data_IF_334470713567
#
_entry.id   IF_334470713567
#
_cell.length_a   1.000
_cell.length_b   1.000
_cell.length_c   1.000
_cell.angle_alpha   90.00
_cell.angle_beta   90.00
_cell.angle_gamma   90.00
#
_symmetry.space_group_name_H-M   'P 1'
#
loop_
_entity.id
_entity.type
_entity.pdbx_description
1 polymer ?
#
# COMPACT_ATOMS: atom_id res chain seq x y z
N UNK A 1 22.98 13.31 -7.24
CA UNK A 1 22.01 14.46 -6.75
C UNK A 1 20.60 14.82 -7.40
N UNK A 2 20.93 14.68 -8.98
CA UNK A 2 19.75 14.93 -9.83
C UNK A 2 18.17 14.37 -9.29
N UNK A 3 18.61 12.93 -9.27
CA UNK A 3 17.43 11.98 -8.76
C UNK A 3 16.60 12.10 -7.59
N UNK A 4 17.11 12.84 -6.64
CA UNK A 4 17.13 13.34 -4.93
C UNK A 4 15.83 14.07 -5.19
N UNK A 5 15.73 15.89 -6.17
CA UNK A 5 15.16 16.44 -6.48
C UNK A 5 13.36 16.00 -7.51
N UNK A 6 13.81 15.17 -8.35
CA UNK A 6 12.44 14.47 -8.81
C UNK A 6 11.91 13.33 -8.33
N UNK A 7 12.40 12.97 -6.95
CA UNK A 7 11.67 11.75 -5.77
C UNK A 7 10.72 13.16 -5.11
N UNK A 8 11.53 13.71 -4.78
CA UNK A 8 10.39 14.73 -3.69
C UNK A 8 9.14 15.36 -4.44
N UNK A 9 9.45 15.99 -5.56
CA UNK A 9 8.15 16.40 -6.22
C UNK A 9 7.64 14.55 -6.94
N UNK A 10 7.51 13.85 -7.03
CA UNK A 10 6.47 12.89 -7.23
C UNK A 10 6.24 12.64 -6.16
N UNK A 11 6.95 12.05 -5.20
CA UNK A 11 5.97 12.19 -3.85
C UNK A 11 4.87 12.79 -3.38
N UNK A 12 5.83 14.17 -3.31
CA UNK A 12 4.34 15.10 -3.30
C UNK A 12 3.67 14.99 -3.77
N UNK A 13 3.55 15.06 -5.17
CA UNK A 13 1.92 14.84 -5.77
C UNK A 13 1.72 13.58 -6.24
N UNK A 14 2.35 12.39 -5.46
CA UNK A 14 1.87 11.43 -5.36
C UNK A 14 0.96 11.16 -3.67
N UNK A 15 1.59 11.46 -2.88
CA UNK A 15 0.69 11.99 -1.74
C UNK A 15 -0.61 12.93 -2.34
N UNK A 16 -0.59 14.17 -2.74
CA UNK A 16 -1.60 14.84 -2.67
C UNK A 16 -2.65 14.09 -4.24
N UNK A 17 -2.57 13.58 -4.97
CA UNK A 17 -3.11 12.32 -5.73
C UNK A 17 -3.87 11.13 -4.80
N UNK A 18 -3.29 10.51 -3.82
CA UNK A 18 -3.40 9.71 -3.03
C UNK A 18 -4.84 10.55 -1.81
N UNK A 19 -4.38 11.53 -1.55
CA UNK A 19 -5.52 12.19 -0.29
C UNK A 19 -6.72 12.52 -1.16
N UNK A 20 -6.38 12.90 -2.42
CA UNK A 20 -7.55 12.90 -3.48
C UNK A 20 -8.51 11.74 -3.62
N UNK A 21 -7.94 10.85 -4.39
CA UNK A 21 -8.78 9.75 -4.18
C UNK A 21 -8.94 8.93 -3.59
N UNK A 22 -8.51 8.45 -2.26
CA UNK A 22 -9.34 8.65 -0.77
C UNK A 22 -9.95 9.26 -0.58
N UNK A 23 -10.04 10.26 -0.29
CA UNK A 23 -11.22 11.27 0.25
C UNK A 23 -12.38 11.06 -0.62
N UNK A 24 -12.28 11.10 -2.05
CA UNK A 24 -13.20 10.78 -2.54
C UNK A 24 -13.72 9.18 -2.50
N UNK A 25 -13.18 8.65 -2.48
CA UNK A 25 -13.62 6.77 -2.65
C UNK A 25 -14.15 6.94 -0.87
N UNK A 26 -13.50 6.79 0.49
CA UNK A 26 -13.90 7.58 1.50
C UNK A 26 -15.66 8.36 1.35
N UNK A 27 -15.77 9.00 0.60
CA UNK A 27 -16.71 10.08 1.05
C UNK A 27 -17.72 9.16 0.35
N UNK A 28 -17.63 8.64 -0.68
CA UNK A 28 -18.71 8.15 -1.84
C UNK A 28 -19.19 6.78 -0.97
N UNK A 29 -18.31 5.98 -0.34
CA UNK A 29 -18.40 4.97 0.78
C UNK A 29 -19.32 5.30 1.60
N UNK A 30 -19.37 6.64 3.11
CA UNK A 30 -20.04 6.86 3.18
C UNK A 30 -21.19 7.77 3.34
N UNK A 31 -21.12 8.23 2.30
CA UNK A 31 -22.31 9.12 1.97
C UNK A 31 -23.26 8.55 1.28
N UNK A 32 -22.82 7.88 -0.28
CA UNK A 32 -23.60 7.12 -1.38
C UNK A 32 -23.72 6.25 -1.69
N UNK A 33 -22.90 5.00 -1.31
CA UNK A 33 -22.79 4.24 -1.42
C UNK A 33 -24.25 3.28 -0.36
N UNK A 34 -25.37 3.37 -0.84
CA UNK A 34 -26.56 2.50 -0.39
C UNK A 34 -26.29 0.45 -0.40
N UNK A 35 -25.16 0.60 -1.02
CA UNK A 35 -25.05 -1.36 -1.16
C UNK A 35 -23.85 -2.23 -0.48
N UNK A 36 -22.80 -0.81 -0.01
CA UNK A 36 -22.32 -1.48 0.79
C UNK A 36 -22.05 -0.99 2.33
N UNK A 37 -22.42 -1.97 3.13
CA UNK A 37 -23.52 -1.65 4.29
C UNK A 37 -22.11 -2.47 5.57
N UNK A 38 -22.65 -2.26 6.69
CA UNK A 38 -22.53 -3.49 7.82
C UNK A 38 -20.44 -3.06 7.92
N UNK A 39 -20.14 -4.11 8.08
CA UNK A 39 -18.35 -4.77 8.60
C UNK A 39 -17.98 -4.48 6.84
N UNK A 40 -18.44 -4.56 6.12
CA UNK A 40 -18.13 -4.62 4.92
C UNK A 40 -17.37 -3.26 4.39
N UNK A 41 -18.32 -2.12 4.81
CA UNK A 41 -18.49 -0.30 4.37
C UNK A 41 -17.10 -0.32 5.48
N UNK A 42 -17.11 -0.70 7.16
CA UNK A 42 -15.84 0.20 7.78
C UNK A 42 -14.15 -0.98 7.11
N UNK A 43 -14.49 -2.03 6.71
CA UNK A 43 -13.53 -2.51 5.70
C UNK A 43 -13.11 -2.04 4.54
N UNK A 44 -13.35 -0.93 3.71
CA UNK A 44 -13.22 -0.43 3.00
C UNK A 44 -12.72 0.59 3.41
N UNK A 45 -13.74 1.68 3.95
CA UNK A 45 -12.77 2.58 4.56
C UNK A 45 -11.31 2.44 5.10
N UNK A 46 -11.76 1.51 6.36
CA UNK A 46 -10.16 1.24 6.68
C UNK A 46 -8.80 0.88 6.19
N UNK A 47 -9.17 0.32 4.95
CA UNK A 47 -8.64 -0.22 3.31
C UNK A 47 -7.88 1.48 3.05
N UNK A 48 -8.52 2.09 2.75
CA UNK A 48 -8.67 3.52 1.85
C UNK A 48 -7.59 4.08 3.20
N UNK A 49 -7.95 4.70 4.36
CA UNK A 49 -7.41 5.16 5.39
C UNK A 49 -5.70 4.54 5.90
N UNK A 50 -5.91 3.50 5.54
CA UNK A 50 -4.20 2.85 5.96
C UNK A 50 -3.74 3.32 4.05
N UNK A 51 -4.16 2.94 3.11
CA UNK A 51 -3.61 3.45 1.72
C UNK A 51 -3.21 4.92 2.03
N UNK A 52 -3.75 5.86 2.78
CA UNK A 52 -3.22 7.26 2.80
C UNK A 52 -1.84 7.04 4.31
N UNK A 53 -2.39 6.65 5.05
CA UNK A 53 -1.40 6.76 6.04
C UNK A 53 -0.10 6.05 5.70
N UNK A 54 -0.17 4.78 4.82
CA UNK A 54 1.20 4.75 4.15
C UNK A 54 1.49 5.38 3.35
N UNK A 55 0.99 6.18 2.61
CA UNK A 55 1.54 7.38 1.97
C UNK A 55 1.76 8.96 2.39
N UNK A 56 1.15 9.30 4.13
CA UNK A 56 1.49 10.04 4.77
C UNK A 56 3.44 9.34 5.28
N UNK A 57 3.15 8.19 5.65
CA UNK A 57 4.21 7.51 6.49
C UNK A 57 5.68 7.28 5.32
N UNK A 58 5.27 7.27 4.16
CA UNK A 58 6.17 7.43 3.21
C UNK A 58 6.94 9.18 2.96
N UNK A 59 6.08 9.73 2.61
CA UNK A 59 6.25 11.11 2.61
C UNK A 59 7.28 11.91 3.68
N UNK A 60 7.23 11.23 4.89
CA UNK A 60 7.89 11.51 6.61
C UNK A 60 8.61 11.24 6.39
N UNK A 61 9.13 9.51 6.14
CA UNK A 61 10.06 8.61 6.27
C UNK A 61 11.30 8.37 5.26
N UNK A 62 10.19 9.32 3.73
CA UNK A 62 11.41 8.84 2.99
C UNK A 62 12.25 8.18 2.36
N UNK A 63 11.80 6.99 2.81
CA UNK A 63 12.72 5.38 2.93
C UNK A 63 13.45 5.40 1.59
N UNK A 64 14.57 4.67 1.75
CA UNK A 64 15.81 4.80 0.68
C UNK A 64 16.49 3.60 1.61
N UNK A 65 16.40 2.71 0.04
CA UNK A 65 17.37 1.66 -0.25
C UNK A 65 18.71 1.12 -0.73
N UNK A 66 19.46 0.56 -0.41
CA UNK A 66 20.63 0.11 -0.75
C UNK A 66 20.87 -1.48 -0.66
N UNK A 67 21.13 -2.18 -1.75
CA UNK A 67 21.24 -3.44 -1.35
C UNK A 67 23.04 -3.58 -1.67
N UNK A 68 23.70 -3.93 -0.82
CA UNK A 68 24.97 -4.38 -0.61
C UNK A 68 25.59 -5.55 -0.57
N UNK A 69 26.27 -6.36 -0.94
CA UNK A 69 26.32 -7.47 -1.20
C UNK A 69 25.50 -8.33 -0.12
N UNK A 70 25.79 -8.63 0.97
CA UNK A 70 25.39 -9.45 2.01
C UNK A 70 24.29 -8.70 3.10
N UNK A 71 23.81 -7.14 2.80
CA UNK A 71 23.30 -6.55 3.81
C UNK A 71 22.15 -5.53 2.39
N UNK A 72 20.98 -5.36 3.25
CA UNK A 72 19.81 -4.36 3.09
C UNK A 72 19.88 -2.99 4.20
N UNK A 73 19.92 -2.17 3.35
CA UNK A 73 20.20 -0.99 4.23
C UNK A 73 18.77 -0.09 3.50
N UNK A 74 17.97 -0.02 4.98
CA UNK A 74 16.73 1.09 4.57
C UNK A 74 17.39 2.39 6.11
N UNK A 75 17.13 3.56 5.17
CA UNK A 75 17.65 4.73 5.51
C UNK A 75 16.52 5.77 5.33
N UNK A 76 16.57 6.94 5.74
CA UNK A 76 15.71 7.88 5.30
C UNK A 76 16.54 9.18 4.72
N UNK A 77 16.15 9.43 4.05
CA UNK A 77 16.77 10.68 2.87
C UNK A 77 15.83 12.36 3.42
N UNK A 78 15.02 12.09 4.34
CA UNK A 78 14.82 13.52 4.77
C UNK A 78 15.94 14.54 5.23
N UNK A 79 15.51 15.35 4.80
CA UNK A 79 16.37 16.43 4.99
C UNK A 79 15.59 17.88 5.74
N UNK A 80 14.54 17.65 5.85
CA UNK A 80 13.69 18.84 6.93
C UNK A 80 13.31 18.18 8.40
N UNK A 81 13.54 17.50 8.53
CA UNK A 81 13.29 16.64 9.95
C UNK A 81 14.62 16.07 10.24
N UNK A 82 15.27 16.55 11.39
CA UNK A 82 16.52 16.67 12.11
C UNK A 82 16.39 15.26 13.21
N UNK A 83 15.36 15.04 13.68
CA UNK A 83 15.71 13.86 14.73
C UNK A 83 15.62 12.58 13.90
N UNK A 84 16.60 12.00 13.96
CA UNK A 84 16.56 10.49 13.90
C UNK A 84 16.00 9.43 14.53
N UNK A 85 15.60 9.53 15.95
CA UNK A 85 14.85 9.18 16.25
C UNK A 85 13.02 9.07 16.08
N UNK A 86 12.83 9.88 15.57
CA UNK A 86 11.75 10.21 14.91
C UNK A 86 11.65 9.78 13.33
N UNK A 87 12.69 9.85 12.38
CA UNK A 87 12.45 9.35 11.44
C UNK A 87 12.71 7.86 11.51
N UNK A 88 13.09 7.17 12.30
CA UNK A 88 13.43 5.53 12.64
C UNK A 88 11.89 5.28 13.04
N UNK A 89 11.47 5.89 13.82
CA UNK A 89 9.94 5.34 13.86
C UNK A 89 8.86 5.49 12.71
N UNK A 90 9.33 6.48 11.84
CA UNK A 90 8.56 6.73 10.54
C UNK A 90 8.88 6.00 9.67
N UNK A 91 10.34 5.10 9.46
CA UNK A 91 10.88 4.15 9.03
C UNK A 91 9.71 3.25 8.98
N UNK A 92 9.60 2.80 10.37
CA UNK A 92 9.17 1.54 11.20
C UNK A 92 7.51 1.50 11.01
N UNK A 93 6.73 2.59 10.72
CA UNK A 93 5.43 2.89 10.55
C UNK A 93 5.10 2.74 9.05
N UNK A 94 6.06 2.87 8.25
CA UNK A 94 5.80 2.52 6.71
C UNK A 94 6.10 1.03 6.59
N UNK A 95 6.71 0.70 6.92
CA UNK A 95 7.16 -1.18 7.12
C UNK A 95 6.10 -1.60 7.74
N UNK A 96 5.63 -1.38 8.24
CA UNK A 96 4.40 -2.06 9.58
C UNK A 96 3.05 -1.55 8.75
N UNK A 97 3.00 -0.23 7.52
CA UNK A 97 1.48 -0.39 7.70
C UNK A 97 1.75 -1.44 6.29
N UNK A 98 2.74 -1.89 5.25
CA UNK A 98 2.51 -2.48 4.49
C UNK A 98 1.99 -4.09 4.66
N UNK A 99 2.82 -4.48 6.25
CA UNK A 99 1.87 -5.75 6.62
C UNK A 99 0.43 -6.11 6.94
N UNK A 100 -0.18 -4.31 7.23
CA UNK A 100 -1.17 -4.06 7.78
C UNK A 100 -2.38 -4.46 6.55
N UNK A 101 -2.20 -3.54 5.09
CA UNK A 101 -2.83 -3.57 4.28
C UNK A 101 -2.75 -5.26 3.39
N UNK A 102 -1.73 -5.73 3.63
CA UNK A 102 -1.85 -7.20 2.57
C UNK A 102 -2.90 -8.26 3.86
N UNK A 103 -2.94 -7.95 5.26
CA UNK A 103 -3.65 -8.74 5.99
C UNK A 103 -4.88 -8.46 5.98
N UNK A 104 -5.25 -7.38 5.51
CA UNK A 104 -6.79 -6.48 5.79
C UNK A 104 -7.18 -7.13 4.33
N UNK A 105 -6.33 -6.98 2.93
CA UNK A 105 -6.91 -7.87 1.62
C UNK A 105 -7.52 -9.29 2.64
N UNK A 106 -6.56 -10.01 2.93
CA UNK A 106 -7.15 -11.62 3.50
C UNK A 106 -8.37 -11.69 4.16
N UNK A 107 -8.44 -10.77 5.11
CA UNK A 107 -9.68 -10.31 5.51
C UNK A 107 -10.89 -10.35 5.06
N UNK A 108 -10.42 -9.39 3.52
CA UNK A 108 -11.58 -9.44 3.09
C UNK A 108 -12.09 -10.52 2.04
N UNK A 109 -11.34 -10.95 1.68
CA UNK A 109 -11.34 -12.26 1.25
C UNK A 109 -12.07 -13.48 1.86
N UNK A 110 -11.83 -13.54 3.08
CA UNK A 110 -12.69 -14.42 4.04
C UNK A 110 -13.96 -13.57 4.46
N UNK A 111 -13.94 -12.66 4.52
CA UNK A 111 -15.32 -12.25 4.93
C UNK A 111 -16.45 -12.28 3.76
N UNK A 112 -15.20 -11.97 2.45
CA UNK A 112 -16.53 -12.25 0.92
C UNK A 112 -17.01 -13.53 0.93
N UNK A 113 -16.41 -14.56 0.70
CA UNK A 113 -16.55 -15.79 0.82
C UNK A 113 -17.70 -16.18 1.99
N UNK A 114 -17.76 -15.78 3.18
CA UNK A 114 -18.46 -15.98 4.29
C UNK A 114 -19.81 -15.39 4.11
N UNK A 115 -19.60 -14.21 3.64
CA UNK A 115 -20.90 -13.29 2.96
C UNK A 115 -21.56 -14.12 1.65
N UNK A 116 -20.87 -15.20 1.07
CA UNK A 116 -21.64 -15.49 -0.30
C UNK A 116 -22.23 -16.62 -0.41
N UNK A 117 -21.44 -17.38 0.59
CA UNK A 117 -21.28 -19.12 0.94
C UNK A 117 -22.27 -19.30 2.34
N UNK A 118 -22.00 -19.07 3.25
CA UNK A 118 -22.24 -19.14 4.46
C UNK A 118 -22.79 -17.95 5.08
N UNK A 119 -23.47 -17.11 4.78
CA UNK A 119 -24.58 -15.65 5.71
C UNK A 119 -24.17 -15.58 7.15
N UNK A 120 -24.95 -17.12 7.88
CA UNK A 120 -25.41 -17.06 8.83
C UNK A 120 -24.10 -17.46 9.84
N UNK A 121 -22.86 -16.88 9.34
CA UNK A 121 -21.23 -17.27 10.19
C UNK A 121 -21.01 -15.72 9.61
N UNK A 122 -21.49 -14.74 9.60
CA UNK A 122 -21.48 -13.10 9.00
C UNK A 122 -21.05 -13.05 11.16
N UNK A 123 -21.41 -13.05 11.46
CA UNK A 123 -22.12 -12.93 13.01
C UNK A 123 -19.85 -12.77 13.69
N UNK A 124 -19.49 -13.66 13.00
CA UNK A 124 -17.98 -13.69 13.36
C UNK A 124 -16.79 -12.07 12.80
N UNK A 125 -17.77 -11.33 12.23
CA UNK A 125 -17.28 -10.09 12.01
C UNK A 125 -17.83 -8.67 12.36
N UNK A 126 -18.91 -9.40 13.19
CA UNK A 126 -19.93 -8.00 14.04
C UNK A 126 -19.57 -8.07 15.20
N UNK A 127 -20.24 -7.50 16.20
CA UNK A 127 -20.30 -7.37 17.50
C UNK A 127 -18.52 -7.40 17.82
N UNK A 128 -18.30 -8.48 19.13
CA UNK A 128 -17.11 -8.67 19.43
C UNK A 128 -16.10 -9.50 18.26
N UNK A 129 -16.84 -9.95 17.36
CA UNK A 129 -16.26 -10.60 16.33
C UNK A 129 -15.50 -9.30 15.33
N UNK A 130 -15.69 -7.74 15.32
CA UNK A 130 -15.13 -7.27 14.99
C UNK A 130 -14.24 -6.73 15.72
N UNK A 131 -13.79 -7.30 17.35
CA UNK A 131 -12.36 -6.83 17.51
C UNK A 131 -11.47 -8.07 17.62
N UNK A 132 -12.05 -9.54 16.76
CA UNK A 132 -11.13 -10.36 16.68
C UNK A 132 -10.11 -10.01 15.31
N UNK A 133 -11.30 -9.76 14.77
CA UNK A 133 -10.67 -9.57 12.95
C UNK A 133 -9.29 -8.28 13.04
N UNK A 134 -9.64 -7.71 13.73
CA UNK A 134 -8.83 -6.00 13.67
C UNK A 134 -7.79 -6.24 14.81
N UNK A 135 -7.87 -7.25 16.23
CA UNK A 135 -6.79 -7.90 16.61
C UNK A 135 -6.35 -8.92 15.79
N UNK A 136 -6.62 -9.31 15.03
CA UNK A 136 -5.93 -10.13 13.56
C UNK A 136 -4.74 -9.72 12.27
N UNK A 137 -5.49 -8.25 12.75
CA UNK A 137 -4.64 -7.50 11.68
C UNK A 137 -3.50 -6.63 12.58
N UNK A 138 -4.04 -6.45 14.19
CA UNK A 138 -2.95 -5.71 14.80
C UNK A 138 -1.91 -6.27 15.70
N UNK A 139 -2.28 -7.21 16.16
CA UNK A 139 -1.33 -8.36 16.84
C UNK A 139 -0.05 -8.78 16.12
N UNK A 140 0.00 -9.62 14.71
CA UNK A 140 0.96 -10.03 14.44
C UNK A 140 2.00 -8.72 13.87
N UNK A 141 0.72 -7.75 13.39
CA UNK A 141 1.56 -6.86 12.99
C UNK A 141 2.77 -5.85 13.69
N UNK A 142 1.72 -5.66 15.01
CA UNK A 142 3.15 -4.83 16.09
C UNK A 142 3.97 -6.03 16.39
N UNK A 143 3.75 -7.37 16.60
CA UNK A 143 5.28 -8.23 17.42
C UNK A 143 5.82 -7.86 16.39
N UNK A 144 5.87 -7.94 15.12
CA UNK A 144 6.55 -8.03 13.35
C UNK A 144 7.07 -6.56 14.04
N UNK A 145 6.94 -5.78 13.79
CA UNK A 145 6.96 -4.16 14.22
C UNK A 145 8.41 -4.16 14.87
N UNK A 146 8.17 -4.50 16.27
CA UNK A 146 8.70 -4.17 17.59
C UNK A 146 10.29 -5.46 17.17
N UNK A 147 10.01 -6.58 17.02
CA UNK A 147 10.70 -7.19 15.99
C UNK A 147 12.06 -6.96 15.61
N UNK A 148 11.47 -6.28 14.44
CA UNK A 148 11.84 -5.34 13.33
C UNK A 148 12.87 -4.40 13.73
N UNK A 149 12.57 -3.39 14.24
CA UNK A 149 12.93 -2.48 14.97
C UNK A 149 14.26 -2.65 16.53
N UNK A 150 14.03 -3.94 16.96
CA UNK A 150 15.10 -4.36 18.26
C UNK A 150 15.96 -5.15 17.46
N UNK A 151 16.28 -6.05 16.17
CA UNK A 151 16.51 -6.95 15.20
C UNK A 151 17.59 -5.62 14.62
N UNK A 152 16.64 -5.20 13.59
CA UNK A 152 17.34 -4.60 12.39
C UNK A 152 18.11 -3.29 12.71
N UNK A 153 18.31 -2.64 14.25
CA UNK A 153 18.53 -1.29 14.78
C UNK A 153 20.39 -1.67 14.30
N UNK A 154 21.32 -0.53 13.58
CA UNK A 154 22.25 -0.39 13.31
C UNK A 154 23.58 -0.89 14.32
N UNK A 155 24.39 -1.56 14.22
CA UNK A 155 25.43 -1.75 15.41
C UNK A 155 27.07 -1.59 14.47
N UNK A 156 27.78 -1.22 15.44
CA UNK A 156 28.90 -0.63 14.98
C UNK A 156 29.35 -1.51 13.60
N UNK A 157 29.74 -2.84 13.68
CA UNK A 157 30.03 -3.79 12.72
C UNK A 157 29.14 -3.33 11.45
N UNK A 158 27.67 -3.07 11.65
CA UNK A 158 26.70 -3.67 10.33
C UNK A 158 27.21 -1.90 9.61
N UNK A 159 27.24 -0.51 10.47
CA UNK A 159 27.84 0.70 10.19
C UNK A 159 29.01 0.83 9.60
N UNK A 160 30.32 0.14 10.06
CA UNK A 160 31.67 0.00 9.81
C UNK A 160 31.53 -0.77 8.11
N UNK A 161 30.76 -1.54 7.98
CA UNK A 161 30.90 -2.58 6.92
C UNK A 161 29.95 -1.78 6.00
N UNK A 162 28.99 -0.48 5.90
CA UNK A 162 28.50 0.30 4.91
C UNK A 162 29.02 1.35 4.54
N UNK A 163 30.09 1.84 5.28
CA UNK A 163 30.24 3.43 5.41
C UNK A 163 30.82 3.71 4.28
N UNK A 164 31.96 3.32 4.03
CA UNK A 164 32.43 3.35 2.35
C UNK A 164 31.85 3.51 1.64
N UNK A 165 30.50 2.49 0.99
CA UNK A 165 30.17 2.35 0.01
C UNK A 165 29.05 3.30 -0.14
N UNK A 166 28.33 3.73 1.26
CA UNK A 166 27.25 4.80 1.81
C UNK A 166 27.70 5.85 1.40
N UNK A 167 29.35 6.30 1.87
CA UNK A 167 29.84 8.00 1.53
C UNK A 167 30.51 7.88 -0.09
N UNK A 168 30.43 7.02 -0.92
CA UNK A 168 30.71 6.90 -2.10
C UNK A 168 29.96 7.49 -2.54
N UNK A 169 28.50 6.53 -2.55
CA UNK A 169 27.84 6.72 -3.52
C UNK A 169 26.47 7.93 -3.24
N UNK A 170 27.02 8.51 -1.85
CA UNK A 170 25.60 9.36 -1.29
C UNK A 170 26.12 10.39 -0.45
N UNK A 171 27.18 10.48 -0.34
CA UNK A 171 28.39 11.64 0.33
C UNK A 171 28.34 12.10 1.71
N UNK A 172 27.63 11.29 2.38
CA UNK A 172 27.30 11.37 3.83
C UNK A 172 27.93 9.98 4.81
N UNK A 173 27.94 10.75 5.98
CA UNK A 173 28.05 9.21 7.06
C UNK A 173 27.12 8.75 7.44
N UNK A 174 26.90 6.99 7.15
CA UNK A 174 25.67 6.16 7.75
C UNK A 174 25.14 6.57 9.03
N UNK A 175 25.82 7.18 9.64
CA UNK A 175 25.54 7.54 11.57
C UNK A 175 24.66 8.63 11.47
N UNK A 176 24.45 9.36 10.50
CA UNK A 176 24.37 10.74 10.69
C UNK A 176 22.69 10.52 10.11
N UNK A 177 22.81 9.24 9.55
CA UNK A 177 20.53 9.40 9.12
C UNK A 177 20.28 7.95 9.91
N UNK A 178 18.82 8.50 10.52
CA UNK A 178 17.95 7.22 10.97
C UNK A 178 18.17 6.08 9.74
N UNK A 179 18.49 4.74 9.89
CA UNK A 179 18.43 3.26 9.32
C UNK A 179 17.73 2.14 10.37
N UNK A 180 17.81 1.32 9.24
CA UNK A 180 17.57 0.27 9.97
C UNK A 180 18.17 -1.18 8.64
N UNK A 181 19.31 -2.04 8.79
CA UNK A 181 20.48 -2.93 8.26
C UNK A 181 19.80 -4.03 8.69
N UNK A 182 19.63 -4.84 7.57
CA UNK A 182 19.23 -6.05 7.55
C UNK A 182 20.35 -6.57 7.20
N UNK A 183 21.42 -7.71 7.94
CA UNK A 183 22.48 -8.51 7.30
C UNK A 183 22.27 -10.31 7.98
N UNK A 184 21.77 -11.23 7.05
CA UNK A 184 21.72 -12.38 7.44
C UNK A 184 23.26 -12.76 7.74
N UNK A 185 24.13 -12.55 7.24
CA UNK A 185 25.70 -13.02 7.59
C UNK A 185 26.27 -11.86 8.14
N UNK A 186 27.11 -12.76 9.25
CA UNK A 186 28.49 -11.91 9.48
C UNK A 186 30.07 -11.83 8.38
N UNK A 187 30.80 -10.85 9.01
CA UNK A 187 32.15 -10.79 8.58
C UNK A 187 32.74 -11.89 8.25
N UNK A 188 32.51 -12.87 9.03
CA UNK A 188 32.92 -14.25 8.43
C UNK A 188 31.69 -15.38 7.69
N UNK A 189 31.00 -14.53 6.96
CA UNK A 189 29.83 -15.37 6.60
C UNK A 189 28.76 -16.37 7.19
N UNK A 190 29.55 -16.24 8.81
CA UNK A 190 28.56 -16.71 9.23
C UNK A 190 26.91 -16.02 9.73
N UNK A 191 26.04 -17.27 10.04
CA UNK A 191 24.67 -16.97 9.80
C UNK A 191 24.74 -16.23 10.96
N UNK A 192 23.54 -14.93 11.13
CA UNK A 192 23.06 -13.90 12.41
C UNK A 192 21.42 -14.90 12.36
N UNK A 193 21.64 -15.49 12.94
CA UNK A 193 20.32 -16.12 13.49
C UNK A 193 18.97 -15.57 13.60
N UNK A 194 19.03 -14.37 14.49
CA UNK A 194 17.79 -13.12 14.50
C UNK A 194 17.61 -12.29 13.69
N UNK A 195 18.54 -12.16 12.26
CA UNK A 195 18.02 -11.58 11.36
C UNK A 195 17.63 -12.67 10.04
N UNK A 196 18.01 -13.43 10.25
CA UNK A 196 17.56 -14.68 9.33
C UNK A 196 15.69 -15.65 9.57
N UNK A 197 16.01 -15.32 11.11
CA UNK A 197 14.15 -16.29 11.56
C UNK A 197 13.42 -14.80 11.24
N UNK A 198 13.73 -13.35 11.57
CA UNK A 198 12.93 -12.38 11.28
C UNK A 198 12.54 -12.23 9.58
N UNK A 199 13.75 -12.59 8.91
CA UNK A 199 13.46 -12.71 7.23
C UNK A 199 12.68 -13.66 6.83
N UNK A 200 13.09 -14.91 7.30
CA UNK A 200 11.89 -16.19 7.31
C UNK A 200 10.37 -15.55 7.66
N UNK A 201 10.60 -15.63 9.01
CA UNK A 201 9.13 -15.52 9.32
C UNK A 201 8.09 -13.83 8.56
N UNK A 202 8.72 -13.02 8.06
CA UNK A 202 8.18 -11.96 6.80
C UNK A 202 7.84 -12.77 5.72
N UNK A 203 8.55 -14.16 5.19
CA UNK A 203 8.24 -14.48 4.04
C UNK A 203 7.34 -15.81 4.34
N UNK A 204 6.85 -16.36 5.62
CA UNK A 204 5.75 -17.01 6.30
C UNK A 204 4.93 -16.43 6.36
N UNK A 205 4.88 -14.91 6.76
CA UNK A 205 3.41 -14.00 7.26
C UNK A 205 3.26 -13.94 5.72
N UNK A 206 3.52 -13.49 5.16
CA UNK A 206 3.26 -13.01 3.18
C UNK A 206 2.61 -14.35 2.80
N UNK A 207 3.53 -15.05 2.38
CA UNK A 207 3.14 -16.43 2.08
C UNK A 207 1.83 -17.26 2.82
N UNK A 208 1.23 -17.28 4.01
CA UNK A 208 0.27 -16.97 4.52
C UNK A 208 -0.84 -16.21 4.38
N UNK A 209 -0.70 -15.06 4.20
CA UNK A 209 -1.70 -14.11 3.22
C UNK A 209 -2.34 -14.05 2.21
N UNK A 210 -1.27 -14.99 0.99
CA UNK A 210 -1.68 -15.38 -0.15
C UNK A 210 -1.83 -16.14 -0.16
N UNK A 211 -2.20 -17.37 0.50
CA UNK A 211 -2.79 -18.56 0.51
C UNK A 211 -4.04 -18.84 1.14
N UNK A 212 -4.12 -17.73 1.94
CA UNK A 212 -5.46 -17.37 1.89
C UNK A 212 -6.61 -16.17 0.62
N UNK A 213 -5.63 -15.85 0.19
CA UNK A 213 -5.92 -14.84 -0.91
C UNK A 213 -6.42 -16.04 -2.30
N UNK A 214 -5.07 -17.04 -2.44
CA UNK A 214 -6.04 -17.77 -3.72
C UNK A 214 -6.88 -19.07 -3.23
N UNK A 215 -6.39 -19.43 -1.78
CA UNK A 215 -7.77 -20.74 -1.48
C UNK A 215 -9.32 -19.91 -1.23
N UNK A 216 -9.50 -18.50 -0.58
CA UNK A 216 -10.77 -17.87 -0.96
C UNK A 216 -10.79 -17.34 -1.94
N UNK A 217 -10.10 -17.12 -2.80
CA UNK A 217 -10.31 -16.25 -3.86
C UNK A 217 -11.01 -17.48 -4.97
N UNK A 218 -10.13 -18.41 -5.07
CA UNK A 218 -10.47 -19.84 -6.13
C UNK A 218 -11.84 -20.08 -5.41
N UNK A 219 -11.97 -20.68 -4.24
CA UNK A 219 -13.26 -21.05 -3.93
C UNK A 219 -14.91 -19.91 -4.47
N UNK A 220 -14.36 -19.08 -4.20
CA UNK A 220 -15.13 -18.10 -4.58
C UNK A 220 -15.29 -17.91 -6.32
N UNK A 221 -14.50 -17.52 -6.98
CA UNK A 221 -14.23 -18.06 -8.55
C UNK A 221 -14.92 -19.07 -9.08
N UNK A 222 -14.57 -20.12 -8.80
CA UNK A 222 -15.26 -21.78 -9.23
C UNK A 222 -16.92 -21.80 -9.05
N UNK A 223 -17.76 -21.60 -7.36
CA UNK A 223 -18.88 -21.25 -6.85
C UNK A 223 -19.69 -20.10 -7.25
N UNK A 224 -19.27 -19.13 -7.21
CA UNK A 224 -20.00 -18.18 -7.28
C UNK A 224 -20.94 -18.07 -8.55
N UNK A 225 -21.41 -18.47 -9.60
CA UNK A 225 -22.03 -18.77 -10.43
C UNK A 225 -23.17 -19.79 -10.14
N UNK A 226 -22.92 -20.50 -9.15
CA UNK A 226 -23.88 -21.34 -8.56
C UNK A 226 -24.80 -20.76 -7.86
N UNK A 227 -23.64 -20.22 -6.91
CA UNK A 227 -24.80 -19.70 -5.54
C UNK A 227 -25.47 -18.10 -5.98
N UNK A 228 -24.61 -17.20 -7.01
CA UNK A 228 -24.89 -15.97 -7.11
C UNK A 228 -26.92 -16.29 -7.80
N UNK A 229 -27.13 -17.45 -8.50
CA UNK A 229 -28.38 -17.53 -8.79
C UNK A 229 -29.39 -17.39 -7.53
N UNK A 230 -29.18 -17.35 -6.51
CA UNK A 230 -29.79 -17.45 -5.03
C UNK A 230 -30.35 -15.88 -4.90
N UNK A 231 -29.45 -15.43 -5.53
CA UNK A 231 -29.49 -13.93 -5.53
C UNK A 231 -30.46 -12.47 -6.45
N UNK A 232 -30.62 -11.94 -6.13
CA UNK A 232 -31.31 -10.64 -7.24
C UNK A 232 -30.09 -10.82 -8.28
N UNK A 233 -30.98 -10.76 -9.57
CA UNK A 233 -30.16 -10.09 -10.23
C UNK A 233 -29.16 -8.95 -10.24
N UNK A 234 -29.91 -7.40 -9.49
CA UNK A 234 -29.13 -6.94 -9.60
C UNK A 234 -27.89 -7.45 -7.99
N UNK A 235 -28.13 -7.76 -7.08
CA UNK A 235 -27.27 -8.08 -5.80
C UNK A 235 -26.01 -9.19 -6.58
N UNK A 236 -26.45 -9.86 -7.07
CA UNK A 236 -25.81 -10.96 -7.83
C UNK A 236 -24.37 -9.93 -8.91
N UNK A 237 -24.61 -9.09 -9.67
CA UNK A 237 -23.93 -8.42 -10.57
C UNK A 237 -22.99 -7.27 -9.51
N UNK A 238 -23.84 -6.90 -8.56
CA UNK A 238 -23.06 -6.06 -7.52
C UNK A 238 -22.13 -7.07 -6.88
N UNK A 239 -22.58 -8.26 -5.93
CA UNK A 239 -21.28 -8.51 -5.60
C UNK A 239 -19.63 -9.11 -6.64
N UNK A 240 -20.57 -9.44 -7.88
CA UNK A 240 -19.41 -10.04 -8.74
C UNK A 240 -18.12 -9.00 -8.96
N UNK A 241 -18.88 -7.39 -9.05
CA UNK A 241 -18.13 -6.33 -9.33
C UNK A 241 -16.96 -6.20 -7.64
N UNK A 242 -17.65 -6.33 -6.89
CA UNK A 242 -16.95 -6.43 -5.23
C UNK A 242 -16.16 -7.55 -5.32
N UNK A 243 -16.07 -8.61 -6.08
CA UNK A 243 -14.85 -9.77 -5.98
C UNK A 243 -14.15 -9.09 -6.94
N UNK A 244 -14.73 -8.82 -8.27
CA UNK A 244 -13.41 -8.42 -9.34
C UNK A 244 -12.54 -7.35 -8.98
N UNK A 245 -13.39 -6.42 -7.92
CA UNK A 245 -11.97 -5.41 -7.44
C UNK A 245 -11.63 -5.74 -6.13
N UNK A 246 -11.94 -6.74 -5.40
CA UNK A 246 -10.88 -7.21 -4.58
C UNK A 246 -9.86 -8.15 -5.20
N UNK A 247 -10.02 -8.78 -6.27
CA UNK A 247 -8.96 -9.03 -7.09
C UNK A 247 -8.09 -8.29 -7.34
N UNK A 248 -8.20 -6.92 -7.91
CA UNK A 248 -7.94 -6.15 -8.82
C UNK A 248 -7.29 -5.60 -7.26
N UNK A 249 -7.53 -5.28 -6.30
CA UNK A 249 -6.97 -4.59 -5.01
C UNK A 249 -5.68 -5.79 -4.75
N UNK A 250 -6.02 -7.05 -5.03
CA UNK A 250 -4.63 -7.93 -4.61
C UNK A 250 -3.72 -7.60 -5.46
N UNK A 251 -4.04 -7.59 -7.23
CA UNK A 251 -2.91 -7.33 -7.56
C UNK A 251 -2.04 -6.02 -7.81
N UNK A 252 -2.60 -4.80 -6.99
CA UNK A 252 -1.91 -3.88 -6.90
C UNK A 252 -0.82 -3.90 -5.82
N UNK A 253 -0.84 -4.58 -4.78
CA UNK A 253 0.21 -4.74 -3.75
C UNK A 253 1.38 -5.90 -4.51
N UNK A 254 0.66 -6.51 -5.31
CA UNK A 254 1.10 -7.84 -5.79
C UNK A 254 2.21 -7.24 -6.79
N UNK A 255 2.18 -6.38 -7.85
CA UNK A 255 3.10 -6.07 -8.73
C UNK A 255 4.09 -5.06 -7.95
N UNK A 256 3.38 -3.73 -7.02
CA UNK A 256 4.02 -3.01 -6.80
C UNK A 256 5.04 -3.07 -6.04
N UNK A 257 4.61 -4.13 -4.81
CA UNK A 257 5.23 -4.28 -3.61
C UNK A 257 5.94 -5.47 -3.33
N UNK A 258 5.05 -6.71 -3.77
CA UNK A 258 6.16 -8.01 -3.62
C UNK A 258 7.14 -8.35 -4.97
N UNK A 259 6.51 -8.35 -5.69
CA UNK A 259 6.91 -9.15 -6.96
C UNK A 259 8.38 -7.82 -7.13
N UNK A 260 8.74 -6.95 -6.76
CA UNK A 260 9.88 -6.14 -6.99
C UNK A 260 11.08 -6.08 -5.93
N UNK A 261 10.16 -6.21 -5.07
CA UNK A 261 11.08 -6.47 -3.61
C UNK A 261 11.07 -7.91 -3.73
N UNK A 262 10.69 -8.94 -3.80
CA UNK A 262 11.64 -10.01 -3.64
C UNK A 262 12.71 -10.89 -3.73
N UNK A 263 13.04 -10.15 -5.03
CA UNK A 263 14.53 -10.55 -6.04
C UNK A 263 15.63 -9.71 -4.94
N UNK A 264 15.43 -8.65 -4.51
CA UNK A 264 16.23 -7.75 -3.93
C UNK A 264 16.37 -8.72 -2.33
N UNK A 265 15.76 -8.99 -1.78
CA UNK A 265 15.92 -9.83 -0.53
C UNK A 265 16.56 -11.16 -0.64
N UNK A 266 15.80 -12.03 -2.04
CA UNK A 266 16.45 -13.19 -2.37
C UNK A 266 18.03 -13.11 -2.32
N UNK A 267 18.70 -12.16 -3.42
CA UNK A 267 19.77 -11.98 -3.88
C UNK A 267 20.48 -11.76 -2.68
N UNK A 268 20.18 -10.84 -1.91
CA UNK A 268 20.80 -10.42 -0.86
C UNK A 268 21.47 -11.90 -0.04
N UNK A 269 20.29 -12.55 0.65
CA UNK A 269 20.51 -13.87 1.17
C UNK A 269 21.41 -14.76 0.25
N UNK A 270 21.57 -14.81 -1.27
CA UNK A 270 22.17 -15.71 -1.93
C UNK A 270 23.81 -15.06 -2.06
N UNK A 271 23.64 -14.10 -1.69
CA UNK A 271 25.08 -13.35 -1.59
C UNK A 271 26.78 -13.99 -1.52
N UNK A 272 26.30 -14.22 0.00
CA UNK A 272 27.71 -15.25 0.34
C UNK A 272 28.22 -16.34 -0.62
N UNK A 273 26.94 -16.92 -1.53
CA UNK A 273 27.14 -18.20 -1.98
C UNK A 273 27.31 -17.72 -3.82
N UNK A 274 26.87 -16.48 -3.69
CA UNK A 274 27.10 -16.46 -5.42
C UNK A 274 28.29 -15.47 -5.25
N UNK A 275 29.22 -15.42 -6.34
CA UNK A 275 30.97 -14.12 -6.72
C UNK A 275 30.19 -12.76 -7.20
N UNK A 276 28.85 -12.83 -6.71
CA UNK A 276 28.56 -11.29 -7.23
C UNK A 276 28.48 -10.65 -6.59
N UNK A 277 28.92 -9.01 -6.92
CA UNK A 277 29.47 -8.06 -6.23
C UNK A 277 27.92 -7.10 -6.25
N UNK A 278 27.20 -7.31 -5.49
CA UNK A 278 26.44 -6.49 -5.17
C UNK A 278 26.29 -5.19 -5.02
N UNK A 279 25.69 -4.18 -5.81
CA UNK A 279 25.85 -2.67 -5.64
C UNK A 279 24.79 -1.66 -5.71
N UNK A 280 23.60 -1.96 -5.52
CA UNK A 280 22.36 -1.70 -6.03
C UNK A 280 21.10 -0.46 -5.25
N UNK A 281 21.29 0.41 -5.88
CA UNK A 281 21.01 1.95 -5.14
C UNK A 281 19.20 1.98 -5.62
N UNK A 282 18.67 0.60 -4.75
CA UNK A 282 17.48 0.05 -5.06
C UNK A 282 16.17 1.08 -4.22
N UNK A 283 16.54 2.37 -4.06
CA UNK A 283 15.46 3.33 -3.64
C UNK A 283 14.64 3.72 -4.47
N UNK A 284 14.45 4.06 -5.43
CA UNK A 284 13.95 4.10 -6.68
C UNK A 284 12.56 2.95 -6.40
N UNK A 285 12.69 1.84 -5.94
CA UNK A 285 11.24 0.99 -5.45
C UNK A 285 10.33 1.70 -4.59
N UNK A 286 11.02 2.38 -3.35
CA UNK A 286 9.85 3.07 -2.45
C UNK A 286 9.14 3.81 -3.06
N UNK A 287 9.71 5.23 -4.06
CA UNK A 287 8.74 5.43 -4.71
C UNK A 287 7.61 5.25 -5.68
N UNK A 288 8.36 3.77 -6.55
CA UNK A 288 7.26 2.91 -7.13
C UNK A 288 5.66 2.21 -6.17
N UNK A 289 6.16 2.41 -4.73
CA UNK A 289 5.60 1.58 -3.77
C UNK A 289 4.45 2.46 -3.60
N UNK A 290 4.94 3.82 -3.87
CA UNK A 290 3.86 4.94 -3.02
C UNK A 290 2.68 4.28 -4.59
N UNK A 291 2.68 4.19 -5.33
CA UNK A 291 1.85 4.17 -6.99
C UNK A 291 0.89 3.10 -5.93
N UNK A 292 0.66 2.11 -5.28
CA UNK A 292 -0.21 1.36 -4.65
C UNK A 292 -1.49 1.86 -4.91
N UNK A 293 -1.43 3.02 -3.42
CA UNK A 293 -2.71 3.06 -2.79
C UNK A 293 -3.73 4.09 -3.81
N UNK A 294 -2.88 5.07 -4.48
CA UNK A 294 -3.20 5.61 -5.64
C UNK A 294 -4.17 4.15 -6.49
N UNK A 295 -3.38 3.35 -7.33
CA UNK A 295 -4.17 2.33 -8.19
C UNK A 295 -5.24 1.54 -7.37
N UNK A 296 -4.62 1.24 -6.27
CA UNK A 296 -5.82 0.60 -5.43
C UNK A 296 -7.63 1.22 -5.58
N UNK A 297 -7.38 2.52 -5.40
CA UNK A 297 -8.53 3.20 -5.07
C UNK A 297 -9.12 3.51 -5.74
N UNK A 298 -8.67 3.84 -7.38
CA UNK A 298 -8.70 4.37 -8.56
C UNK A 298 -9.41 2.78 -9.58
N UNK A 299 -8.78 1.49 -9.01
CA UNK A 299 -9.02 0.20 -9.82
C UNK A 299 -10.57 -0.13 -8.67
N UNK A 300 -10.62 0.11 -7.50
CA UNK A 300 -11.82 0.12 -7.06
C UNK A 300 -13.14 0.94 -7.54
N UNK A 301 -12.98 2.32 -7.43
CA UNK A 301 -13.56 3.16 -8.28
C UNK A 301 -14.29 3.06 -9.50
N UNK A 302 -13.30 2.33 -10.11
CA UNK A 302 -13.36 1.81 -11.71
C UNK A 302 -14.55 1.05 -11.66
N UNK A 303 -13.86 -0.20 -10.81
CA UNK A 303 -14.78 -1.74 -10.76
C UNK A 303 -15.90 -1.68 -10.89
N UNK A 304 -16.08 -0.87 -9.41
CA UNK A 304 -17.64 -1.00 -8.98
C UNK A 304 -18.05 0.25 -9.18
N UNK A 305 -19.81 -0.54 -9.66
CA UNK A 305 -20.52 0.44 -10.78
C UNK A 305 -20.87 1.66 -10.33
N UNK A 306 -21.41 1.04 -9.01
CA UNK A 306 -21.76 2.60 -7.89
C UNK A 306 -20.87 3.86 -8.01
N UNK A 307 -19.55 3.51 -7.29
CA UNK A 307 -18.34 4.33 -7.57
C UNK A 307 -18.54 4.87 -9.01
N UNK A 308 -17.87 4.36 -10.13
CA UNK A 308 -17.95 4.82 -11.31
C UNK A 308 -19.13 5.57 -11.42
N UNK A 309 -20.30 5.32 -11.11
CA UNK A 309 -21.38 5.97 -12.20
C UNK A 309 -21.63 7.45 -10.66
N UNK A 310 -21.15 7.31 -9.73
CA UNK A 310 -21.42 8.33 -9.02
C UNK A 310 -20.37 9.70 -9.43
N UNK A 311 -19.68 9.27 -9.74
CA UNK A 311 -18.48 9.89 -10.33
C UNK A 311 -18.82 10.93 -11.44
N UNK A 312 -18.63 9.30 -12.36
CA UNK A 312 -19.55 10.11 -13.79
C UNK A 312 -20.67 10.89 -14.02
N UNK A 313 -21.46 10.91 -13.29
CA UNK A 313 -22.60 12.19 -12.87
C UNK A 313 -22.11 13.17 -12.30
N UNK A 314 -21.32 13.64 -11.88
CA UNK A 314 -20.20 14.33 -11.13
C UNK A 314 -20.02 15.60 -11.88
N UNK A 315 -18.85 14.59 -12.99
CA UNK A 315 -18.01 15.06 -13.97
C UNK A 315 -19.37 15.52 -15.40
N UNK A 316 -20.19 15.05 -15.29
CA UNK A 316 -20.89 15.40 -16.59
C UNK A 316 -21.78 16.72 -16.05
N UNK A 317 -21.93 16.85 -14.74
CA UNK A 317 -23.21 17.83 -14.32
C UNK A 317 -22.23 19.45 -14.38
N UNK A 318 -20.70 19.00 -13.76
CA UNK A 318 -19.75 19.78 -14.21
C UNK A 318 -19.63 20.74 -15.29
N UNK A 319 -19.47 19.35 -16.97
CA UNK A 319 -19.61 19.77 -18.42
C UNK A 319 -20.52 20.41 -19.05
N UNK A 320 -21.98 20.09 -17.86
CA UNK A 320 -22.93 20.96 -18.29
C UNK A 320 -23.22 22.22 -17.95
N UNK A 321 -22.30 22.63 -16.79
CA UNK A 321 -22.97 23.33 -16.17
C UNK A 321 -21.52 24.71 -16.87
N UNK A 322 -20.67 23.98 -17.30
CA UNK A 322 -19.46 24.80 -17.84
C UNK A 322 -19.49 25.34 -19.34
N UNK A 323 -20.73 24.50 -20.33
CA UNK A 323 -21.52 24.45 -21.42
C UNK A 323 -22.15 25.62 -21.19
N UNK A 324 -23.03 25.18 -20.12
CA UNK A 324 -24.27 26.76 -19.51
C UNK A 324 -23.26 28.03 -19.63
N UNK A 325 -22.70 28.03 -18.54
CA UNK A 325 -21.91 29.09 -18.36
C UNK A 325 -20.93 30.05 -19.46
N UNK A 326 -20.59 29.23 -20.24
CA UNK A 326 -20.11 29.78 -21.76
C UNK A 326 -20.83 30.13 -22.83
N UNK A 327 -22.16 29.90 -22.94
CA UNK A 327 -23.21 29.86 -23.64
C UNK A 327 -23.92 31.42 -23.50
N UNK A 328 -23.34 31.69 -21.89
CA UNK A 328 -24.57 32.32 -21.15
C UNK A 328 -23.81 34.11 -21.16
N UNK A 329 -22.16 34.05 -21.20
CA UNK A 329 -21.27 34.28 -21.64
C UNK A 329 -21.06 35.46 -22.99
N UNK A 330 -21.13 34.19 -23.95
CA UNK A 330 -21.28 34.85 -25.19
C UNK A 330 -22.60 35.45 -25.95
N UNK A 331 -23.77 35.26 -25.20
CA UNK A 331 -25.37 35.91 -25.15
C UNK A 331 -24.98 37.09 -24.90
N UNK A 332 -24.30 36.97 -23.53
CA UNK A 332 -23.88 38.72 -23.13
C UNK A 332 -23.31 39.74 -23.75
N UNK A 333 -21.69 38.48 -24.42
CA UNK A 333 -20.84 39.57 -25.45
C UNK A 333 -21.54 39.68 -26.80
N UNK A 334 -22.13 39.04 -27.39
CA UNK A 334 -23.05 39.43 -28.65
C UNK A 334 -23.97 40.22 -28.06
N UNK A 335 -24.98 40.49 -27.17
CA UNK A 335 -25.68 41.72 -26.15
C UNK A 335 -24.60 43.36 -26.55
N UNK A 336 -23.71 42.96 -25.71
CA UNK A 336 -22.97 43.91 -25.51
C UNK A 336 -21.85 44.95 -26.71
N UNK A 337 -21.49 43.58 -27.83
CA UNK A 337 -21.15 44.49 -29.06
C UNK A 337 -22.63 44.72 -30.15
N UNK A 338 -23.51 44.14 -29.64
CA UNK A 338 -24.65 44.51 -30.74
C UNK A 338 -25.31 46.22 -30.29
N UNK A 339 -24.70 46.44 -28.98
CA UNK A 339 -25.08 48.04 -28.58
C UNK A 339 -23.86 49.05 -28.59
N UNK A 340 -23.11 48.68 -29.34
CA UNK A 340 -21.72 49.31 -29.91
C UNK A 340 -21.78 49.95 -31.01
N UNK A 341 -22.72 49.27 -31.80
CA UNK A 341 -23.18 49.76 -33.44
C UNK A 341 -24.03 50.29 -33.23
#
# INVERSE_FOLDING_TARGET
>A
MLNHKYTISFTSAGLVICFITNFILIYITLFHSKRIYGTYKLMVVMFSALGFLFSVSEFIARPFTLNYNRAVILFSINDWILSKNFLSIALSFWITFYLLIISLVGVQFVYRYLYIFHSTKLWYFDGVGRALWISYLLIPTIVYSVAFNQIFTPTNASDDYLREVIRKNFDFEISSVARFIMMPYNENNTIQWKALSLLISAGILICFQYFIFVFFGLKIYFNMKLRLKSFSACQEKFQSQLFKALVAQTIGPTIFLILPSAPFFVTTLLSPYTNMEINWQTGWLCSFFELYPISDNIAFMLIVSEYRNYIKSKLVCKTRREVGSKISIRATQFIANASDT
#
